data_IF_885760992002
#
_entry.id   IF_885760992002
#
_cell.length_a   1.000
_cell.length_b   1.000
_cell.length_c   1.000
_cell.angle_alpha   90.00
_cell.angle_beta   90.00
_cell.angle_gamma   90.00
#
_symmetry.space_group_name_H-M   'P 1'
#
loop_
_entity.id
_entity.type
_entity.pdbx_description
1 polymer ?
#
# COMPACT_ATOMS: atom_id res chain seq x y z
N UNK A 1 0.34 8.78 12.00
CA UNK A 1 1.46 8.44 11.64
C UNK A 1 2.54 10.17 11.75
N UNK A 2 2.13 11.31 11.55
CA UNK A 2 2.73 12.57 12.06
C UNK A 2 3.68 12.16 13.24
N UNK A 3 3.29 11.93 14.38
CA UNK A 3 3.70 11.76 16.09
C UNK A 3 4.88 10.44 16.06
N UNK A 4 5.10 9.85 15.36
CA UNK A 4 6.36 8.56 15.35
C UNK A 4 7.52 9.27 15.36
N UNK A 5 8.72 8.78 16.01
CA UNK A 5 10.27 9.39 16.15
C UNK A 5 10.75 8.02 15.40
N UNK A 6 12.05 8.48 15.14
CA UNK A 6 13.08 7.53 15.04
C UNK A 6 13.67 7.00 16.65
N UNK A 7 14.98 6.19 16.39
CA UNK A 7 15.38 5.34 17.21
C UNK A 7 16.66 6.90 18.23
N UNK A 8 16.96 7.84 16.93
CA UNK A 8 17.01 9.29 17.59
C UNK A 8 16.45 10.17 18.02
N UNK A 9 15.39 9.75 18.12
CA UNK A 9 14.02 10.92 18.87
C UNK A 9 13.98 12.14 17.93
N UNK A 10 14.30 11.83 16.73
CA UNK A 10 13.34 12.84 15.38
C UNK A 10 12.46 12.82 15.29
N UNK A 11 11.81 13.72 14.86
CA UNK A 11 10.19 13.16 13.78
C UNK A 11 10.71 12.16 12.76
N UNK A 12 9.98 11.48 12.53
CA UNK A 12 9.80 10.88 11.49
C UNK A 12 8.99 11.39 10.12
N UNK A 13 9.23 12.14 9.26
CA UNK A 13 8.72 13.27 8.10
C UNK A 13 7.96 11.79 7.24
N UNK A 14 6.46 12.22 7.43
CA UNK A 14 6.00 11.62 5.98
C UNK A 14 4.84 12.66 5.14
N UNK A 15 5.00 12.17 3.84
CA UNK A 15 4.13 12.39 3.29
C UNK A 15 2.58 13.34 3.73
N UNK A 16 2.00 13.75 2.69
CA UNK A 16 0.85 14.15 2.60
C UNK A 16 0.00 13.48 1.72
N UNK A 17 0.58 12.51 1.04
CA UNK A 17 -0.24 11.80 -0.13
C UNK A 17 -0.36 10.66 0.66
N UNK A 18 -1.82 10.44 1.43
CA UNK A 18 -2.08 9.00 2.72
C UNK A 18 -3.00 8.69 1.97
N UNK A 19 -3.07 7.31 1.99
CA UNK A 19 -4.53 6.08 2.54
C UNK A 19 -4.85 5.55 3.67
N UNK A 20 -6.41 5.45 3.56
CA UNK A 20 -6.52 4.79 4.16
C UNK A 20 -7.23 3.37 3.70
N UNK A 21 -6.82 2.37 3.43
CA UNK A 21 -7.11 0.95 3.13
C UNK A 21 -8.23 0.31 4.34
N UNK A 22 -9.54 0.21 4.31
CA UNK A 22 -10.15 -0.39 4.63
C UNK A 22 -11.20 -2.09 4.05
N UNK A 23 -11.84 -2.98 5.06
CA UNK A 23 -12.44 -3.58 4.76
C UNK A 23 -13.78 -3.56 4.07
N UNK A 24 -14.07 -4.53 3.16
CA UNK A 24 -15.30 -3.86 2.14
C UNK A 24 -16.50 -3.10 2.93
N UNK A 25 -16.82 -3.82 3.98
CA UNK A 25 -17.79 -3.95 4.80
C UNK A 25 -17.69 -1.87 5.07
N UNK A 26 -16.53 -1.28 5.41
CA UNK A 26 -16.05 -0.23 5.91
C UNK A 26 -16.22 0.86 5.38
N UNK A 27 -16.04 0.57 3.99
CA UNK A 27 -16.05 1.05 2.60
C UNK A 27 -16.81 2.36 2.18
N UNK A 28 -18.04 1.99 2.52
CA UNK A 28 -19.10 3.26 2.37
C UNK A 28 -18.98 4.34 3.62
N UNK A 29 -18.89 3.54 4.47
CA UNK A 29 -18.74 4.54 5.98
C UNK A 29 -17.10 5.69 5.92
N UNK A 30 -16.29 4.77 5.18
CA UNK A 30 -14.88 5.64 4.63
C UNK A 30 -14.82 6.54 3.77
N UNK A 31 -15.90 5.94 2.96
CA UNK A 31 -16.53 7.43 1.64
C UNK A 31 -16.99 8.62 2.26
N UNK A 32 -18.05 7.98 3.21
CA UNK A 32 -18.71 9.07 3.81
C UNK A 32 -17.90 10.19 4.46
N UNK A 33 -16.79 9.67 5.59
CA UNK A 33 -16.22 10.25 6.25
C UNK A 33 -15.30 11.30 5.48
N UNK A 34 -14.30 10.60 4.46
CA UNK A 34 -13.47 11.85 3.60
C UNK A 34 -14.52 12.69 2.65
N UNK A 35 -15.34 12.28 2.50
CA UNK A 35 -16.13 13.09 1.34
C UNK A 35 -17.05 13.90 2.19
N UNK A 36 -17.34 14.13 3.49
CA UNK A 36 -18.35 14.87 4.19
C UNK A 36 -17.39 16.77 4.02
N UNK A 37 -18.16 17.70 3.88
CA UNK A 37 -17.19 18.72 3.86
C UNK A 37 -17.69 19.14 5.39
N UNK A 38 -18.88 19.20 5.79
CA UNK A 38 -18.92 19.93 6.96
C UNK A 38 -20.15 18.94 7.48
N UNK A 39 -19.49 18.96 9.42
CA UNK A 39 -20.50 18.59 9.95
C UNK A 39 -19.87 17.44 10.66
N UNK A 40 -18.87 16.27 10.28
CA UNK A 40 -18.42 15.62 11.17
C UNK A 40 -18.68 14.98 12.54
N UNK A 41 -18.86 16.22 13.15
CA UNK A 41 -18.55 16.11 14.63
C UNK A 41 -20.27 16.57 15.75
N UNK A 42 -20.09 17.69 14.82
CA UNK A 42 -21.34 18.74 15.41
C UNK A 42 -22.41 19.23 14.84
N UNK A 43 -23.22 19.58 14.76
CA UNK A 43 -24.50 20.44 14.40
C UNK A 43 -24.22 21.92 13.72
N UNK A 44 -24.49 21.80 12.73
CA UNK A 44 -23.62 22.78 11.30
C UNK A 44 -22.88 23.47 11.39
N UNK A 45 -22.22 23.89 10.40
CA UNK A 45 -20.98 24.68 9.61
C UNK A 45 -19.57 24.42 10.46
N UNK A 46 -19.31 23.29 10.78
CA UNK A 46 -17.76 22.84 11.45
C UNK A 46 -16.96 22.41 10.23
N UNK A 47 -16.16 22.81 9.40
CA UNK A 47 -15.19 22.86 8.37
C UNK A 47 -14.82 21.10 8.62
N UNK A 48 -14.80 20.37 7.50
CA UNK A 48 -14.20 18.99 7.61
C UNK A 48 -12.64 19.17 7.29
N UNK A 49 -11.60 19.18 8.04
CA UNK A 49 -9.90 19.42 7.70
C UNK A 49 -9.56 18.23 7.02
N UNK A 50 -10.38 16.57 7.30
CA UNK A 50 -10.19 15.72 6.36
C UNK A 50 -10.70 15.50 5.32
N UNK A 51 -11.65 16.47 4.86
CA UNK A 51 -12.23 16.51 3.47
C UNK A 51 -11.54 16.45 2.62
N UNK A 52 -11.90 15.39 1.68
CA UNK A 52 -10.89 14.94 0.34
C UNK A 52 -9.10 14.67 1.29
N UNK A 53 -9.03 14.79 2.30
CA UNK A 53 -7.55 14.96 2.64
C UNK A 53 -6.48 12.94 2.16
N UNK A 54 -7.18 12.47 2.65
CA UNK A 54 -7.04 10.62 2.38
C UNK A 54 -7.85 10.44 1.17
N UNK A 55 -6.71 9.15 0.74
CA UNK A 55 -7.82 8.05 -0.50
C UNK A 55 -8.07 7.28 0.19
N UNK A 56 -9.41 6.26 0.15
CA UNK A 56 -9.88 5.50 0.35
C UNK A 56 -9.66 4.17 -0.76
N UNK A 57 -9.38 3.34 0.04
CA UNK A 57 -8.66 2.21 -0.83
C UNK A 57 -9.49 0.81 -0.08
N UNK A 58 -10.61 0.61 -0.70
CA UNK A 58 -11.54 -0.96 0.13
C UNK A 58 -11.02 -1.95 -0.49
N UNK A 59 -10.20 -3.36 0.08
CA UNK A 59 -9.69 -4.02 0.03
C UNK A 59 -10.36 -5.42 0.96
N UNK A 60 -10.93 -6.11 -0.30
CA UNK A 60 -11.86 -7.18 0.31
C UNK A 60 -11.28 -8.43 1.19
N UNK A 61 -10.28 -8.55 1.03
CA UNK A 61 -9.68 -9.49 2.06
C UNK A 61 -8.85 -9.25 3.29
N UNK A 62 -9.39 -7.88 3.24
CA UNK A 62 -9.75 -7.86 5.39
C UNK A 62 -10.81 -8.33 5.74
N UNK A 63 -11.87 -8.65 4.99
CA UNK A 63 -12.95 -9.07 5.41
C UNK A 63 -12.84 -10.37 6.11
N UNK A 64 -11.90 -11.50 5.25
CA UNK A 64 -11.57 -12.65 5.62
C UNK A 64 -10.99 -13.04 6.98
N UNK A 65 -10.16 -11.66 7.41
CA UNK A 65 -9.42 -11.88 8.32
C UNK A 65 -9.93 -11.14 9.97
N UNK A 66 -10.71 -9.83 9.48
CA UNK A 66 -11.08 -8.88 10.41
C UNK A 66 -12.01 -7.62 9.74
N UNK A 67 -12.92 -7.60 9.96
CA UNK A 67 -14.54 -6.76 9.19
C UNK A 67 -13.94 -5.02 9.78
N UNK A 68 -13.09 -5.12 11.37
CA UNK A 68 -12.72 -3.51 11.51
C UNK A 68 -11.49 -3.18 11.27
N UNK A 69 -10.43 -4.27 11.19
CA UNK A 69 -9.07 -3.71 11.07
C UNK A 69 -9.03 -2.44 10.09
N UNK A 70 -8.32 -1.38 10.23
CA UNK A 70 -8.21 -0.53 9.18
C UNK A 70 -6.47 0.11 9.31
N UNK A 71 -6.04 0.49 7.92
CA UNK A 71 -4.80 0.74 7.72
C UNK A 71 -4.39 1.88 7.11
N UNK A 72 -3.22 2.61 7.15
CA UNK A 72 -3.30 4.26 6.71
C UNK A 72 -1.50 3.85 6.07
N UNK A 73 -1.89 4.63 5.24
CA UNK A 73 -0.77 4.09 4.42
C UNK A 73 0.26 5.57 3.56
N UNK A 74 1.12 5.95 3.95
CA UNK A 74 1.80 6.74 3.33
C UNK A 74 1.89 6.16 1.57
N UNK A 75 1.76 6.25 0.61
CA UNK A 75 1.48 6.72 -1.09
C UNK A 75 3.05 6.14 -1.67
N UNK A 76 3.33 7.67 -1.01
CA UNK A 76 4.86 7.82 -1.74
C UNK A 76 6.15 7.06 -2.06
N UNK A 77 5.93 6.71 -0.18
CA UNK A 77 6.99 6.16 0.46
C UNK A 77 6.57 4.35 0.05
N UNK A 78 5.70 3.65 -0.04
CA UNK A 78 5.32 2.50 -0.30
C UNK A 78 5.65 2.15 -1.30
N UNK A 79 5.37 3.15 -2.10
CA UNK A 79 6.23 3.00 -3.94
C UNK A 79 7.66 2.64 -3.68
N UNK A 80 8.83 3.97 -3.00
CA UNK A 80 9.82 3.23 -2.75
C UNK A 80 10.13 1.98 -2.10
N UNK A 81 9.46 2.12 -1.28
CA UNK A 81 9.64 1.00 -0.41
C UNK A 81 9.19 -1.00 -0.63
N UNK A 82 8.22 -0.66 -1.32
CA UNK A 82 7.76 -1.87 -1.77
C UNK A 82 8.96 -2.28 -3.14
N UNK A 83 9.31 -3.57 -3.62
CA UNK A 83 10.67 -3.67 -3.96
C UNK A 83 10.55 -5.29 -4.47
N UNK A 84 10.50 -5.32 -6.36
CA UNK A 84 10.59 -6.48 -6.53
C UNK A 84 11.99 -6.94 -6.47
N UNK A 85 12.36 -7.76 -5.68
CA UNK A 85 13.55 -8.33 -6.06
C UNK A 85 14.13 -9.13 -6.41
N UNK A 86 14.98 -8.95 -7.36
CA UNK A 86 15.89 -10.06 -8.46
C UNK A 86 16.72 -10.88 -7.97
N UNK A 87 16.44 -12.46 -7.77
CA UNK A 87 17.30 -12.81 -6.76
C UNK A 87 18.29 -13.77 -7.96
N UNK A 88 17.75 -14.23 -9.64
CA UNK A 88 18.38 -14.01 -10.75
C UNK A 88 17.67 -13.63 -11.74
N UNK A 89 18.90 -12.74 -12.40
CA UNK A 89 18.31 -11.95 -13.62
C UNK A 89 18.11 -12.96 -14.16
N UNK A 90 17.14 -12.32 -16.04
CA UNK A 90 17.18 -13.25 -16.62
C UNK A 90 17.84 -13.84 -17.48
N UNK A 91 18.08 -15.23 -17.70
CA UNK A 91 19.26 -15.64 -18.00
C UNK A 91 18.83 -16.51 -19.09
N UNK A 92 19.08 -15.74 -20.70
CA UNK A 92 18.50 -16.40 -22.05
C UNK A 92 19.63 -17.44 -22.47
N UNK A 93 18.79 -18.48 -22.63
CA UNK A 93 19.87 -19.83 -23.38
C UNK A 93 18.91 -20.15 -25.06
N UNK A 94 19.86 -20.08 -25.95
CA UNK A 94 19.64 -20.03 -26.65
C UNK A 94 20.05 -21.39 -27.54
N UNK A 95 19.64 -22.43 -27.89
CA UNK A 95 20.39 -23.35 -28.56
C UNK A 95 19.74 -23.56 -30.51
N UNK A 96 20.99 -23.46 -31.16
CA UNK A 96 20.23 -24.04 -32.78
C UNK A 96 20.63 -25.04 -32.97
N UNK A 97 19.35 -26.28 -32.91
CA UNK A 97 20.17 -27.27 -34.16
C UNK A 97 20.48 -27.33 -35.23
N UNK A 98 21.56 -27.90 -35.58
CA UNK A 98 22.29 -27.74 -37.05
C UNK A 98 21.52 -28.42 -38.24
N UNK A 99 20.90 -29.82 -37.62
CA UNK A 99 20.91 -30.40 -38.28
C UNK A 99 19.33 -29.96 -39.35
N UNK A 100 18.60 -29.53 -38.25
CA UNK A 100 16.77 -29.31 -38.20
C UNK A 100 16.53 -28.16 -38.09
N UNK A 101 17.37 -26.98 -37.83
CA UNK A 101 17.33 -25.54 -37.74
C UNK A 101 16.33 -24.91 -37.07
N UNK A 102 16.25 -26.01 -36.16
CA UNK A 102 15.23 -25.58 -34.99
C UNK A 102 16.19 -24.97 -33.81
N UNK A 103 15.05 -23.97 -33.39
CA UNK A 103 15.69 -23.03 -32.26
C UNK A 103 14.61 -22.89 -31.07
N UNK A 104 15.30 -23.74 -30.18
CA UNK A 104 15.12 -23.83 -28.80
C UNK A 104 15.69 -22.49 -27.85
N UNK A 105 14.59 -22.00 -27.22
CA UNK A 105 14.64 -21.06 -26.28
C UNK A 105 14.36 -21.35 -24.82
N UNK A 106 15.03 -21.03 -23.85
CA UNK A 106 14.39 -20.79 -22.46
C UNK A 106 15.51 -19.71 -21.87
N UNK A 107 14.58 -19.48 -20.93
CA UNK A 107 14.81 -18.25 -19.91
C UNK A 107 14.59 -18.94 -18.39
N UNK A 108 15.15 -18.77 -17.82
CA UNK A 108 14.97 -18.62 -16.34
C UNK A 108 15.51 -16.79 -15.49
N UNK A 109 14.37 -17.16 -14.83
CA UNK A 109 14.59 -15.63 -13.71
C UNK A 109 13.76 -16.30 -12.60
N UNK A 110 14.19 -15.56 -11.55
CA UNK A 110 13.36 -15.73 -9.76
C UNK A 110 13.15 -13.91 -9.23
N UNK A 111 11.98 -14.32 -8.87
CA UNK A 111 12.06 -12.77 -8.45
C UNK A 111 10.96 -13.20 -7.24
N UNK A 112 11.54 -12.32 -6.40
CA UNK A 112 10.72 -12.39 -4.64
C UNK A 112 9.84 -10.87 -4.89
N UNK A 113 9.51 -11.08 -3.93
CA UNK A 113 8.79 -9.70 -3.31
C UNK A 113 8.93 -9.24 -2.05
N UNK A 114 8.96 -8.15 -1.36
CA UNK A 114 9.60 -7.77 -0.46
C UNK A 114 9.94 -6.06 0.06
N UNK A 115 9.88 -5.43 1.11
CA UNK A 115 9.87 -4.28 1.25
C UNK A 115 11.35 -3.93 2.05
N UNK A 116 11.36 -2.72 1.92
CA UNK A 116 13.04 -2.54 2.31
C UNK A 116 13.27 -1.60 3.72
N UNK A 117 11.88 -0.89 3.90
CA UNK A 117 11.26 0.12 5.33
C UNK A 117 10.13 -0.43 5.73
N UNK A 118 9.71 -0.58 6.83
CA UNK A 118 8.26 -0.75 7.29
C UNK A 118 7.57 0.26 7.87
N UNK A 119 8.04 1.54 7.47
CA UNK A 119 7.69 2.85 7.72
C UNK A 119 6.42 3.97 6.95
N UNK A 120 6.15 3.16 5.98
CA UNK A 120 4.96 3.36 5.38
C UNK A 120 3.54 3.04 5.56
N UNK A 121 3.33 2.30 6.67
CA UNK A 121 2.17 1.60 6.99
C UNK A 121 1.76 2.06 8.24
N UNK A 122 0.93 2.28 9.04
CA UNK A 122 0.26 2.06 9.86
C UNK A 122 -0.88 0.85 10.37
N UNK A 123 -1.27 -0.18 10.93
CA UNK A 123 -2.19 -0.75 10.99
C UNK A 123 -2.91 -0.31 12.45
N UNK A 124 -4.27 -0.18 12.89
CA UNK A 124 -4.98 -0.45 13.75
C UNK A 124 -5.69 -1.76 13.95
N UNK A 125 -5.38 -2.82 15.03
CA UNK A 125 -5.71 -3.96 14.97
C UNK A 125 -7.21 -3.24 15.92
N UNK A 126 -8.50 -3.56 15.42
CA UNK A 126 -9.43 -3.25 16.56
C UNK A 126 -10.81 -4.70 17.26
N UNK A 127 -10.52 -4.65 18.38
CA UNK A 127 -11.38 -5.62 19.25
C UNK A 127 -12.72 -5.26 19.01
#
# INVERSE_FOLDING_TARGET
MRKFRSDISERIDIGDNLAVIVPDNLADDAYELVGTKSGMDVAHDNINMAYKRYQVIPYPRLDDSSTKDWYMVDMDRMKQDLIWIERTAPEPKTTIDFDTYIVKQAVYMDIGYGFKNWRWIYGQNVA
#
